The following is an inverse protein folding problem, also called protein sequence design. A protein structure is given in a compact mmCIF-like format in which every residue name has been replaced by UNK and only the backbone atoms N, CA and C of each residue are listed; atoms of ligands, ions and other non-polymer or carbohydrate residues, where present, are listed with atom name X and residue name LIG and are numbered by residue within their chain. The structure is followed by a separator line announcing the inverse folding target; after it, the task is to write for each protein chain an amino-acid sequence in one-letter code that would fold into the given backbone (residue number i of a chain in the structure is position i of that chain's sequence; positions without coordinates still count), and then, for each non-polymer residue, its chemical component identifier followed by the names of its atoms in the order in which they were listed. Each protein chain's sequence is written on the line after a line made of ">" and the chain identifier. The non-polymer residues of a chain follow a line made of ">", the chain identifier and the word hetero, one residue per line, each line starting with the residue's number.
data_IF_105625609075
#
_entry.id   IF_105625609075
#
_cell.length_a   1.000
_cell.length_b   1.000
_cell.length_c   1.000
_cell.angle_alpha   90.00
_cell.angle_beta   90.00
_cell.angle_gamma   90.00
#
_symmetry.space_group_name_H-M   'P 1'
#
loop_
_entity.id
_entity.type
_entity.pdbx_description
1 polymer ?
#
# COMPACT_ATOMS: atom_id res chain seq x y z
N UNK A 1 22.77 10.47 -18.33
CA UNK A 1 21.94 10.60 -17.16
C UNK A 1 21.75 9.03 -17.03
N UNK A 2 22.15 8.54 -16.10
CA UNK A 2 22.80 6.87 -15.89
C UNK A 2 21.08 6.77 -14.59
N UNK A 3 20.53 5.47 -14.29
CA UNK A 3 20.13 5.30 -13.06
C UNK A 3 21.07 5.25 -11.90
N UNK A 4 22.30 4.56 -11.97
CA UNK A 4 23.18 4.21 -11.22
C UNK A 4 23.85 5.86 -11.18
N UNK A 5 24.00 6.81 -11.49
CA UNK A 5 24.35 8.41 -11.31
C UNK A 5 23.51 9.01 -10.43
N UNK A 6 22.28 8.47 -10.58
CA UNK A 6 21.22 9.03 -10.06
C UNK A 6 21.01 8.86 -8.34
N UNK A 7 21.29 7.10 -8.59
CA UNK A 7 21.02 6.83 -6.69
C UNK A 7 22.52 7.16 -5.99
N UNK A 8 23.77 7.56 -6.72
CA UNK A 8 24.32 7.76 -5.91
C UNK A 8 24.57 9.33 -5.93
N UNK A 9 23.97 10.03 -6.60
CA UNK A 9 23.47 11.56 -6.08
C UNK A 9 22.73 11.51 -5.07
N UNK A 10 21.48 11.04 -5.13
CA UNK A 10 20.26 10.91 -3.69
C UNK A 10 20.74 10.19 -3.11
N UNK A 11 21.84 9.29 -2.96
CA UNK A 11 22.16 8.55 -1.59
C UNK A 11 23.52 9.51 -0.86
N UNK A 12 24.13 10.45 -1.69
CA UNK A 12 25.06 11.47 -1.24
C UNK A 12 24.59 12.99 -0.89
N UNK A 13 22.73 12.98 -1.35
CA UNK A 13 22.62 14.27 -0.90
C UNK A 13 21.65 13.55 0.75
N UNK A 14 21.11 12.24 0.71
CA UNK A 14 20.54 11.85 1.99
C UNK A 14 21.64 12.12 3.24
N UNK A 15 23.04 10.90 2.75
CA UNK A 15 24.53 11.01 3.71
C UNK A 15 24.45 12.90 3.92
N UNK A 16 24.89 13.68 3.26
CA UNK A 16 25.35 15.58 3.43
C UNK A 16 23.74 15.79 4.59
N UNK A 17 22.55 15.17 4.24
CA UNK A 17 21.03 15.74 4.77
C UNK A 17 20.94 15.31 6.81
N UNK A 18 21.36 14.04 6.61
CA UNK A 18 21.17 13.08 7.12
C UNK A 18 22.40 13.22 8.48
N UNK A 19 23.63 13.33 7.76
CA UNK A 19 24.61 13.80 8.61
C UNK A 19 26.16 12.26 9.07
N UNK A 20 26.47 12.39 9.78
CA UNK A 20 27.32 10.72 10.47
C UNK A 20 26.79 10.48 11.79
N UNK A 21 25.70 11.07 12.03
CA UNK A 21 25.67 10.89 13.68
C UNK A 21 24.03 10.69 13.99
N UNK A 22 23.82 11.48 13.49
CA UNK A 22 21.69 11.44 13.25
C UNK A 22 20.94 10.06 12.78
N UNK A 23 19.91 9.75 13.39
CA UNK A 23 19.14 8.41 12.97
C UNK A 23 18.14 8.79 12.38
N UNK A 24 17.33 7.98 11.23
CA UNK A 24 16.12 8.13 11.08
C UNK A 24 15.43 6.61 11.13
N UNK A 25 14.06 7.40 11.01
CA UNK A 25 12.68 6.57 11.05
C UNK A 25 11.88 6.26 9.77
N UNK A 26 11.30 5.42 9.30
CA UNK A 26 10.67 5.55 7.86
C UNK A 26 9.34 4.28 7.98
N UNK A 27 8.42 5.11 7.88
CA UNK A 27 6.97 3.77 7.30
C UNK A 27 7.23 3.29 6.38
N UNK A 28 7.16 1.91 6.13
CA UNK A 28 6.41 1.13 5.29
C UNK A 28 5.07 0.83 5.01
N UNK A 29 4.58 1.52 3.86
CA UNK A 29 2.93 1.35 4.33
C UNK A 29 2.68 -0.51 2.61
N UNK A 30 4.45 -0.59 2.14
CA UNK A 30 3.90 -1.80 1.50
C UNK A 30 4.13 -1.12 0.31
N UNK A 31 3.84 -0.06 -0.14
CA UNK A 31 4.17 0.81 -1.36
C UNK A 31 5.37 0.50 -1.96
N UNK A 32 5.92 0.92 -2.94
CA UNK A 32 7.20 0.92 -3.54
C UNK A 32 8.12 2.40 -3.46
N UNK A 33 6.80 3.39 -3.17
CA UNK A 33 7.96 4.53 -2.55
C UNK A 33 8.45 5.02 -1.34
N UNK A 34 7.51 4.08 -0.55
CA UNK A 34 8.07 3.88 0.70
C UNK A 34 9.55 2.41 0.65
N UNK A 35 9.13 1.76 -0.02
CA UNK A 35 10.31 0.96 -0.11
C UNK A 35 11.55 1.25 -0.91
N UNK A 36 11.25 1.78 -1.60
CA UNK A 36 12.86 3.35 -2.55
C UNK A 36 13.20 3.99 -2.10
N UNK A 37 12.42 4.50 -1.22
CA UNK A 37 12.75 5.42 0.02
C UNK A 37 13.56 4.87 1.00
N UNK A 38 13.36 4.10 1.94
CA UNK A 38 13.76 3.16 2.76
C UNK A 38 14.74 2.79 2.44
N UNK A 39 15.45 1.69 1.20
CA UNK A 39 16.56 1.39 0.53
C UNK A 39 17.68 2.32 0.19
N UNK A 40 17.03 3.59 -0.54
CA UNK A 40 17.89 4.40 -0.65
C UNK A 40 18.29 5.08 1.02
N UNK A 41 18.02 5.61 1.39
CA UNK A 41 18.49 5.84 3.23
C UNK A 41 18.82 4.72 3.73
N UNK A 42 18.61 3.48 3.91
CA UNK A 42 19.56 2.38 4.14
C UNK A 42 20.82 2.10 3.48
N UNK A 43 20.70 2.48 2.30
CA UNK A 43 22.34 2.33 1.14
C UNK A 43 23.19 3.88 1.97
N UNK A 44 22.63 4.63 2.14
CA UNK A 44 23.23 6.16 2.84
C UNK A 44 23.87 5.65 4.23
N UNK A 45 22.82 5.76 5.25
CA UNK A 45 23.48 5.56 6.89
C UNK A 45 23.37 4.34 7.44
N UNK A 46 22.98 3.03 6.49
CA UNK A 46 23.27 2.04 7.26
C UNK A 46 22.39 1.70 8.52
N UNK A 47 22.84 0.71 9.49
CA UNK A 47 22.24 0.56 10.82
C UNK A 47 21.12 1.67 11.26
N UNK A 48 21.87 3.01 11.55
CA UNK A 48 21.28 4.55 11.79
C UNK A 48 19.49 4.72 11.06
N UNK A 49 19.12 3.67 9.95
CA UNK A 49 17.47 3.48 9.85
C UNK A 49 16.84 2.78 10.40
N UNK A 50 16.11 2.72 10.93
CA UNK A 50 15.09 2.20 11.47
C UNK A 50 13.53 2.31 10.74
N UNK A 51 12.93 0.86 10.24
CA UNK A 51 11.91 1.27 9.18
C UNK A 51 10.47 0.45 10.23
N UNK A 52 9.50 1.18 9.86
CA UNK A 52 8.29 0.63 10.91
C UNK A 52 7.23 -0.08 9.76
N UNK A 53 6.70 -1.25 10.32
CA UNK A 53 5.67 -1.62 9.52
C UNK A 53 4.41 -2.29 10.02
N UNK A 54 3.62 -1.20 9.98
CA UNK A 54 2.22 -1.44 10.87
C UNK A 54 1.23 -2.49 10.14
N UNK A 55 1.17 -3.85 10.76
CA UNK A 55 0.56 -4.81 9.87
C UNK A 55 -0.86 -4.47 10.56
N UNK A 56 -1.93 -3.80 10.15
CA UNK A 56 -3.36 -3.58 10.07
C UNK A 56 -4.41 -4.44 9.45
N UNK A 57 -4.25 -5.53 9.47
CA UNK A 57 -4.82 -6.88 9.07
C UNK A 57 -5.79 -6.72 7.54
N UNK A 58 -5.79 -5.52 7.12
CA UNK A 58 -6.50 -5.54 5.68
C UNK A 58 -5.43 -5.73 4.13
N UNK A 59 -4.63 -5.93 4.35
CA UNK A 59 -3.53 -6.31 3.57
C UNK A 59 -3.72 -7.31 2.71
N UNK A 60 -3.47 -7.53 1.05
CA UNK A 60 -3.81 -8.80 0.55
C UNK A 60 -2.82 -9.97 1.20
N UNK A 61 -3.43 -11.06 0.46
CA UNK A 61 -2.50 -12.39 0.64
C UNK A 61 -0.80 -11.93 0.59
N UNK A 62 0.05 -12.14 1.20
CA UNK A 62 1.40 -12.34 0.71
C UNK A 62 2.06 -10.94 1.41
N UNK A 63 1.74 -9.77 1.59
CA UNK A 63 1.83 -8.58 1.16
C UNK A 63 2.72 -8.40 2.94
N UNK A 64 2.31 -8.85 4.08
CA UNK A 64 3.58 -9.03 5.30
C UNK A 64 4.69 -9.76 5.07
N UNK A 65 4.50 -10.78 4.43
CA UNK A 65 5.93 -11.48 3.98
C UNK A 65 6.75 -11.17 3.28
N UNK A 66 6.61 -10.06 2.50
CA UNK A 66 6.83 -9.03 1.53
C UNK A 66 8.02 -8.24 2.24
N UNK A 67 7.14 -7.49 2.86
CA UNK A 67 7.44 -6.56 3.40
C UNK A 67 8.67 -7.10 4.88
N UNK A 68 8.44 -8.40 5.52
CA UNK A 68 8.97 -8.45 6.47
C UNK A 68 10.13 -9.36 5.95
N UNK A 69 10.08 -9.78 5.06
CA UNK A 69 11.24 -10.85 4.61
C UNK A 69 11.94 -10.75 2.94
N UNK A 70 11.33 -9.93 2.07
CA UNK A 70 11.78 -9.96 1.02
C UNK A 70 12.17 -8.59 0.79
N UNK A 71 11.58 -7.75 1.28
CA UNK A 71 12.43 -6.19 2.05
C UNK A 71 13.38 -6.62 2.79
N UNK A 72 13.57 -6.62 3.72
CA UNK A 72 14.75 -6.69 4.86
C UNK A 72 15.88 -7.69 4.07
N UNK A 73 15.32 -8.93 3.20
CA UNK A 73 16.51 -9.76 2.64
C UNK A 73 17.22 -8.89 1.97
N UNK A 74 16.70 -8.15 1.29
CA UNK A 74 17.09 -6.77 -0.30
C UNK A 74 18.03 -5.78 0.51
N UNK A 75 17.61 -5.64 1.61
CA UNK A 75 18.02 -3.54 2.07
C UNK A 75 19.07 -4.13 3.41
N UNK A 76 18.85 -5.31 4.37
CA UNK A 76 19.54 -5.47 5.91
C UNK A 76 18.97 -4.20 6.12
N UNK A 77 17.84 -3.71 6.55
CA UNK A 77 16.78 -2.66 7.21
C UNK A 77 16.64 -3.43 8.37
N UNK A 78 16.92 -2.56 9.25
CA UNK A 78 16.25 -2.82 10.81
C UNK A 78 14.64 -2.18 10.36
N UNK A 79 13.89 -3.31 10.84
CA UNK A 79 12.30 -3.72 10.81
C UNK A 79 11.82 -4.08 11.99
N UNK A 80 11.13 -2.80 12.83
CA UNK A 80 10.06 -3.07 13.78
C UNK A 80 8.44 -2.94 13.27
N UNK A 81 7.78 -4.66 13.53
CA UNK A 81 7.10 -4.72 12.86
C UNK A 81 5.62 -4.81 14.18
N UNK A 82 4.58 -3.87 14.24
CA UNK A 82 3.48 -3.29 14.67
C UNK A 82 2.18 -4.76 14.75
N UNK A 83 1.81 -5.28 15.16
CA UNK A 83 0.89 -6.32 14.76
C UNK A 83 -0.61 -5.54 15.40
N UNK A 84 -1.49 -4.80 14.84
CA UNK A 84 -2.45 -4.06 14.96
C UNK A 84 -3.95 -4.80 14.67
N UNK A 85 -3.58 -6.18 14.06
CA UNK A 85 -4.67 -6.54 13.54
C UNK A 85 -6.43 -6.56 13.99
N UNK A 86 -5.94 -6.71 15.78
CA UNK A 86 -7.09 -6.81 16.03
C UNK A 86 -7.59 -5.25 16.70
N UNK A 87 -6.76 -4.74 16.90
CA UNK A 87 -7.36 -3.38 17.15
C UNK A 87 -7.98 -2.45 15.71
N UNK A 88 -7.34 -2.67 14.84
CA UNK A 88 -8.33 -2.43 13.73
C UNK A 88 -9.83 -3.14 13.35
N UNK A 89 -9.65 -4.00 13.35
CA UNK A 89 -10.79 -5.23 13.67
C UNK A 89 -12.32 -4.67 14.46
N UNK A 90 -11.34 -4.64 15.34
CA UNK A 90 -12.38 -4.48 16.52
C UNK A 90 -13.22 -2.74 16.23
N UNK A 91 -12.13 -1.89 16.07
CA UNK A 91 -12.78 -0.41 16.14
C UNK A 91 -13.57 -0.27 14.35
N UNK A 92 -13.56 -1.07 13.31
CA UNK A 92 -14.44 -1.62 12.35
C UNK A 92 -15.24 -2.45 12.35
N UNK A 93 -15.78 -2.74 13.70
CA UNK A 93 -16.92 -3.76 14.00
C UNK A 93 -17.88 -2.97 13.84
N UNK A 94 -18.91 -3.32 12.84
CA UNK A 94 -20.11 -2.18 12.08
C UNK A 94 -20.02 -1.15 11.34
N UNK A 95 -18.60 -1.29 11.47
CA UNK A 95 -18.95 0.14 10.59
C UNK A 95 -18.57 0.02 8.87
N UNK A 96 -19.93 0.38 8.43
CA UNK A 96 -20.36 -0.04 7.15
C UNK A 96 -20.19 1.33 6.01
N UNK A 97 -20.74 2.84 6.48
CA UNK A 97 -19.91 3.85 5.86
C UNK A 97 -18.63 3.88 4.89
N UNK A 98 -18.56 4.29 4.00
CA UNK A 98 -17.26 3.96 3.28
C UNK A 98 -16.33 5.17 3.95
N UNK A 99 -16.48 6.33 4.21
CA UNK A 99 -15.88 7.50 4.39
C UNK A 99 -15.55 7.73 6.14
N UNK A 100 -16.35 6.71 6.78
CA UNK A 100 -16.32 6.41 8.23
C UNK A 100 -15.52 5.59 8.46
N UNK A 101 -15.28 3.90 7.61
CA UNK A 101 -14.02 3.04 7.02
C UNK A 101 -12.48 4.01 7.38
N UNK A 102 -12.78 4.75 5.81
CA UNK A 102 -11.02 5.77 5.58
C UNK A 102 -10.47 6.50 7.01
N UNK A 103 -11.88 6.92 7.37
CA UNK A 103 -11.37 8.35 8.78
C UNK A 103 -10.88 6.70 10.14
N UNK A 104 -11.57 5.84 10.31
CA UNK A 104 -11.23 4.98 11.20
C UNK A 104 -9.96 4.26 11.25
N UNK A 105 -9.70 3.75 9.95
CA UNK A 105 -8.65 3.19 9.62
C UNK A 105 -7.29 4.58 9.63
N UNK A 106 -7.05 5.51 9.00
CA UNK A 106 -6.42 6.48 9.02
C UNK A 106 -6.27 6.97 10.37
N UNK A 107 -6.74 7.03 11.06
CA UNK A 107 -6.68 7.88 12.69
C UNK A 107 -6.00 6.71 13.02
N UNK A 108 -6.29 5.20 13.04
CA UNK A 108 -5.52 4.10 13.63
C UNK A 108 -4.15 3.55 13.27
N UNK A 109 -4.04 3.84 11.30
CA UNK A 109 -2.96 3.98 10.93
C UNK A 109 -1.88 5.09 12.11
N UNK A 110 -2.23 5.82 11.78
CA UNK A 110 -1.62 7.46 12.92
C UNK A 110 -1.01 6.96 13.87
N UNK A 111 -2.24 6.56 14.99
CA UNK A 111 -1.71 6.32 16.27
C UNK A 111 -1.06 5.28 16.48
N UNK A 112 -0.54 4.03 15.49
CA UNK A 112 -0.20 2.78 15.85
C UNK A 112 1.45 3.29 15.30
N UNK A 113 1.33 4.01 14.61
CA UNK A 113 3.23 4.26 13.67
C UNK A 113 3.57 5.29 14.93
N UNK A 114 3.05 5.97 15.35
CA UNK A 114 3.06 7.08 16.53
C UNK A 114 3.50 5.78 17.71
N UNK A 115 2.59 4.91 18.10
CA UNK A 115 3.61 4.12 19.38
C UNK A 115 4.57 3.29 19.26
N UNK A 116 4.99 3.19 17.58
CA UNK A 116 5.90 2.43 17.31
C UNK A 116 7.23 3.63 17.34
N UNK A 117 7.15 4.60 17.29
CA UNK A 117 8.16 5.77 17.07
C UNK A 117 8.32 5.78 18.58
N UNK A 118 7.68 6.12 19.60
CA UNK A 118 7.57 6.30 20.69
C UNK A 118 8.56 5.16 21.04
N UNK A 119 7.89 3.67 21.17
CA UNK A 119 9.05 2.65 21.15
C UNK A 119 10.54 2.66 20.22
N UNK A 120 10.51 2.89 19.29
CA UNK A 120 12.10 3.34 18.81
C UNK A 120 12.68 4.42 19.17
N UNK A 121 12.67 5.30 19.59
CA UNK A 121 13.01 6.29 20.54
C UNK A 121 13.16 6.34 21.65
N UNK A 122 12.75 5.45 22.90
CA UNK A 122 12.90 4.89 23.88
C UNK A 122 13.80 4.05 23.48
N UNK A 123 14.31 3.04 22.83
CA UNK A 123 15.19 2.40 22.47
C UNK A 123 16.43 3.16 22.33
N UNK A 124 16.39 3.92 20.94
CA UNK A 124 17.64 5.04 20.53
C UNK A 124 17.88 5.58 22.38
N UNK A 125 17.11 6.59 23.10
CA UNK A 125 17.37 6.91 24.26
C UNK A 125 18.43 6.20 25.05
N UNK A 126 18.00 4.65 25.17
CA UNK A 126 18.88 3.73 26.28
C UNK A 126 20.30 3.74 25.24
N UNK A 127 20.35 3.94 24.02
CA UNK A 127 21.58 4.14 23.64
C UNK A 127 22.29 5.00 23.20
N UNK A 128 21.82 6.18 23.93
CA UNK A 128 22.61 8.14 23.73
C UNK A 128 22.38 8.18 22.51
N UNK A 129 21.76 7.62 21.44
CA UNK A 129 21.43 8.16 20.31
C UNK A 129 19.96 9.31 20.40
N UNK A 130 19.95 10.10 19.13
CA UNK A 130 19.23 10.74 18.68
C UNK A 130 18.17 10.10 17.25
N UNK A 131 16.99 9.79 17.84
CA UNK A 131 16.04 10.24 16.04
C UNK A 131 15.67 11.28 15.78
N UNK A 132 16.15 12.00 14.69
CA UNK A 132 15.79 13.54 14.04
C UNK A 132 15.36 13.48 12.82
N UNK A 133 15.18 12.53 11.98
CA UNK A 133 14.70 12.42 10.89
C UNK A 133 13.37 11.28 10.84
N UNK A 134 12.57 12.07 9.80
CA UNK A 134 11.59 10.90 9.02
C UNK A 134 11.63 11.04 7.80
N UNK A 135 11.80 9.57 7.45
CA UNK A 135 11.94 8.97 5.86
C UNK A 135 10.10 9.36 5.33
N UNK A 136 10.32 9.83 3.99
CA UNK A 136 9.02 9.83 3.76
C UNK A 136 9.29 9.47 1.90
N UNK A 137 8.36 8.95 1.33
CA UNK A 137 8.37 8.11 -0.05
C UNK A 137 7.69 9.43 -1.09
N UNK A 138 7.69 10.86 -0.19
CA UNK A 138 7.07 11.86 -1.56
C UNK A 138 7.62 11.65 -2.52
N UNK A 139 6.79 12.11 -3.93
CA UNK A 139 7.17 12.15 -5.56
C UNK A 139 6.89 13.37 -5.94
N UNK A 140 7.43 13.85 -6.91
CA UNK A 140 7.20 15.02 -7.18
C UNK A 140 5.71 15.78 -7.95
N UNK A 141 4.83 14.50 -8.14
CA UNK A 141 3.38 14.76 -8.80
C UNK A 141 2.79 15.13 -7.43
N UNK A 142 2.86 14.83 -6.10
CA UNK A 142 2.53 14.91 -4.87
C UNK A 142 2.97 16.79 -4.61
N UNK A 143 4.69 16.47 -4.76
CA UNK A 143 4.45 18.37 -4.59
C UNK A 143 3.77 18.91 -5.22
N UNK A 144 3.70 18.82 -6.54
CA UNK A 144 2.76 19.61 -7.43
C UNK A 144 1.44 19.66 -7.59
N UNK A 145 0.46 18.95 -6.63
CA UNK A 145 -0.76 18.43 -6.51
C UNK A 145 -0.65 19.75 -5.12
N UNK A 146 0.27 19.64 -3.95
CA UNK A 146 -0.18 19.80 -2.88
C UNK A 146 0.43 21.68 -2.88
N UNK A 147 0.52 22.01 -3.67
CA UNK A 147 0.80 23.70 -4.33
C UNK A 147 2.32 24.41 -3.82
N UNK A 148 3.69 23.30 -3.95
CA UNK A 148 4.85 23.79 -4.40
C UNK A 148 5.60 25.06 -4.11
N UNK A 149 5.16 25.35 -2.81
CA UNK A 149 5.72 26.34 -1.91
C UNK A 149 7.01 26.53 -1.68
N UNK A 150 8.21 27.09 -1.92
CA UNK A 150 9.48 27.41 -0.97
C UNK A 150 9.00 27.38 0.17
N UNK A 151 8.89 26.84 1.39
CA UNK A 151 9.35 27.55 2.98
C UNK A 151 8.71 27.66 3.47
N UNK A 152 7.48 26.76 3.53
CA UNK A 152 6.35 26.37 4.54
C UNK A 152 5.95 25.37 4.93
N UNK A 153 6.72 24.50 5.47
CA UNK A 153 6.22 23.06 6.09
C UNK A 153 4.91 23.30 6.73
N UNK A 154 4.16 23.66 5.90
CA UNK A 154 2.73 23.66 6.26
C UNK A 154 2.58 22.11 5.42
N UNK A 155 2.56 21.07 6.01
CA UNK A 155 2.60 19.97 5.08
C UNK A 155 0.89 20.09 5.83
N UNK A 156 -0.13 19.96 4.73
CA UNK A 156 -1.16 19.37 5.20
C UNK A 156 -1.70 18.29 5.34
N UNK A 157 -1.69 18.11 6.82
CA UNK A 157 -1.72 17.09 7.69
C UNK A 157 -2.42 15.96 6.86
N UNK A 158 -2.96 15.60 6.02
CA UNK A 158 -4.02 14.53 5.25
C UNK A 158 -3.86 13.37 4.92
N UNK A 159 -2.14 13.40 4.52
CA UNK A 159 -1.57 12.35 3.37
C UNK A 159 -0.54 11.39 4.15
N UNK A 160 0.25 12.03 4.69
CA UNK A 160 1.39 11.04 5.83
C UNK A 160 1.53 12.08 6.86
N UNK A 161 1.27 11.46 7.97
CA UNK A 161 2.30 11.87 9.49
C UNK A 161 1.15 13.26 10.17
N UNK A 162 -0.13 13.50 9.92
CA UNK A 162 -0.63 14.08 10.70
C UNK A 162 -0.99 13.33 11.98
N UNK A 163 -0.51 13.93 13.11
CA UNK A 163 -0.72 13.26 14.79
C UNK A 163 0.16 13.04 15.38
N UNK A 164 1.78 13.03 15.08
CA UNK A 164 3.15 12.83 15.84
C UNK A 164 3.00 13.75 17.35
N UNK A 165 3.05 13.51 17.83
CA UNK A 165 3.31 14.50 19.35
C UNK A 165 3.74 15.48 19.11
N UNK A 166 3.16 16.86 19.40
CA UNK A 166 3.42 18.46 19.00
C UNK A 166 4.70 18.48 19.37
N UNK A 167 5.53 17.15 20.42
CA UNK A 167 6.65 17.40 21.08
C UNK A 167 7.83 17.08 20.14
N UNK A 168 7.63 16.01 19.24
CA UNK A 168 8.41 15.51 17.95
C UNK A 168 9.13 16.54 16.47
N UNK A 169 9.76 16.94 16.91
CA UNK A 169 10.18 17.52 16.22
C UNK A 169 11.29 16.98 15.29
N UNK A 170 10.49 15.87 14.17
CA UNK A 170 11.29 15.54 13.27
C UNK A 170 11.65 16.71 11.14
N UNK A 171 12.48 16.14 11.36
CA UNK A 171 13.48 16.97 9.97
C UNK A 171 12.65 16.16 9.13
N UNK A 172 12.18 16.44 7.89
CA UNK A 172 11.81 15.30 7.06
C UNK A 172 13.15 14.99 5.73
N UNK A 173 13.17 13.88 5.49
CA UNK A 173 13.73 13.37 5.02
C UNK A 173 13.13 12.76 3.14
N UNK A 174 12.89 13.07 2.30
CA UNK A 174 12.14 13.33 1.04
C UNK A 174 13.07 12.76 -0.10
N UNK A 175 13.77 11.53 -0.46
CA UNK A 175 14.92 11.15 -0.89
C UNK A 175 14.22 11.39 -2.70
N UNK A 176 13.17 11.16 -2.50
CA UNK A 176 12.25 10.79 -4.12
C UNK A 176 11.42 11.65 -4.36
N UNK A 177 11.31 13.07 -4.03
CA UNK A 177 11.14 14.01 -3.87
C UNK A 177 10.82 15.17 -5.82
N UNK A 178 11.71 14.96 -6.41
CA UNK A 178 12.10 15.40 -7.50
C UNK A 178 12.05 14.34 -8.44
N UNK A 179 11.71 12.94 -7.87
CA UNK A 179 11.20 11.48 -9.09
C UNK A 179 9.96 11.56 -9.73
N UNK A 180 9.64 10.96 -10.63
CA UNK A 180 8.42 10.69 -11.54
C UNK A 180 8.60 8.76 -10.71
N UNK A 181 7.19 8.18 -10.95
CA UNK A 181 6.78 7.10 -10.70
C UNK A 181 7.64 5.93 -11.18
N UNK A 182 8.41 6.20 -12.70
CA UNK A 182 8.54 5.24 -13.05
C UNK A 182 10.30 5.52 -13.21
N UNK A 183 10.63 6.80 -12.65
CA UNK A 183 12.02 7.02 -12.47
C UNK A 183 12.56 6.11 -10.83
N UNK A 184 11.43 6.23 -9.95
CA UNK A 184 11.38 5.39 -8.60
C UNK A 184 11.64 3.66 -8.63
N UNK A 185 11.03 3.30 -9.73
CA UNK A 185 10.91 2.23 -10.40
C UNK A 185 12.25 1.65 -10.49
N UNK A 186 12.57 2.72 -11.40
CA UNK A 186 14.19 2.47 -11.89
C UNK A 186 15.35 2.35 -10.82
N UNK A 187 14.83 3.62 -9.93
CA UNK A 187 16.00 3.46 -8.65
C UNK A 187 15.71 2.45 -7.99
N UNK A 188 14.72 1.71 -8.04
CA UNK A 188 14.11 0.32 -6.93
C UNK A 188 15.18 -1.09 -6.97
N UNK A 189 15.08 -0.95 -9.11
CA UNK A 189 15.75 -2.34 -9.16
C UNK A 189 17.30 -1.89 -9.15
N UNK A 190 17.61 -0.48 -9.76
CA UNK A 190 19.34 -0.45 -9.48
C UNK A 190 19.52 -0.73 -7.71
N UNK A 191 19.24 -0.46 -6.82
CA UNK A 191 18.79 -0.66 -5.53
C UNK A 191 19.25 -1.88 -4.91
N UNK A 192 18.49 -3.14 -6.11
CA UNK A 192 18.56 -4.74 -5.71
C UNK A 192 16.62 -5.01 -5.26
N UNK A 193 15.98 -4.08 -5.32
CA UNK A 193 14.40 -4.42 -4.94
C UNK A 193 14.23 -5.56 -5.55
N UNK A 194 13.28 -6.87 -5.02
CA UNK A 194 12.79 -7.49 -5.85
C UNK A 194 11.83 -6.86 -6.47
N UNK A 195 11.48 -7.46 -7.74
CA UNK A 195 10.40 -7.07 -8.94
C UNK A 195 9.05 -6.91 -8.43
N UNK A 196 9.14 -7.95 -7.20
CA UNK A 196 7.50 -7.96 -6.44
C UNK A 196 7.14 -6.51 -6.00
N UNK A 197 8.21 -6.13 -5.63
CA UNK A 197 8.00 -4.85 -5.22
C UNK A 197 8.03 -3.54 -5.61
N UNK A 198 8.51 -3.47 -6.97
CA UNK A 198 9.41 -2.24 -7.85
C UNK A 198 7.86 -2.23 -8.94
N UNK A 199 7.38 -3.40 -8.80
CA UNK A 199 6.28 -3.44 -10.45
C UNK A 199 5.27 -3.35 -9.48
N UNK A 200 4.97 -3.13 -8.18
CA UNK A 200 3.66 -3.61 -7.37
C UNK A 200 2.42 -2.46 -8.04
N UNK A 201 1.60 -3.07 -8.25
CA UNK A 201 0.03 -1.94 -8.78
C UNK A 201 -0.35 -1.43 -7.46
N UNK A 202 -0.51 0.07 -7.39
CA UNK A 202 -1.23 0.82 -6.30
C UNK A 202 -2.08 -0.12 -5.89
N UNK A 203 -1.68 0.44 -4.43
CA UNK A 203 -3.07 -0.57 -3.75
C UNK A 203 -3.75 0.93 -2.51
N UNK A 204 -4.41 0.95 -2.16
CA UNK A 204 -5.18 2.12 -1.44
C UNK A 204 -4.47 1.94 0.22
N UNK A 205 -4.98 3.20 1.19
CA UNK A 205 -3.87 3.34 2.27
C UNK A 205 -5.33 2.15 2.97
N UNK A 206 -6.44 2.61 3.25
CA UNK A 206 -7.11 1.59 3.50
C UNK A 206 -6.92 -0.06 3.66
N UNK A 207 -6.33 -0.36 2.26
CA UNK A 207 -6.38 -1.89 2.05
C UNK A 207 -7.68 -1.98 1.64
N UNK A 208 -8.23 -3.28 2.37
CA UNK A 208 -8.99 -3.85 1.63
C UNK A 208 -10.13 -3.99 2.65
N UNK A 209 -10.13 -2.70 3.36
CA UNK A 209 -11.57 -2.54 4.03
C UNK A 209 -12.38 -1.55 3.00
N UNK A 210 -12.09 -0.81 1.88
CA UNK A 210 -12.80 -0.08 1.37
C UNK A 210 -13.12 -1.17 0.42
N UNK A 211 -12.55 -2.06 -0.12
CA UNK A 211 -13.04 -2.97 -1.21
C UNK A 211 -14.17 -4.28 -0.13
N UNK A 212 -14.69 -3.91 0.86
CA UNK A 212 -15.90 -4.85 1.14
C UNK A 212 -16.73 -3.91 1.46
N UNK A 213 -17.50 -3.76 0.90
CA UNK A 213 -18.94 -3.54 0.67
C UNK A 213 -19.87 -3.88 1.54
N UNK A 214 -19.83 -3.14 2.76
CA UNK A 214 -20.37 -3.93 4.16
C UNK A 214 -20.01 -3.45 5.19
N UNK A 215 -19.94 -4.35 6.38
CA UNK A 215 -18.45 -4.29 7.94
C UNK A 215 -17.62 -5.46 7.51
N UNK A 216 -16.34 -5.22 7.67
CA UNK A 216 -15.00 -5.31 7.67
C UNK A 216 -15.25 -6.75 8.77
N UNK A 217 -15.31 -7.99 8.79
CA UNK A 217 -14.85 -8.75 9.32
C UNK A 217 -13.52 -9.88 8.69
N UNK A 218 -13.19 -10.46 9.96
CA UNK A 218 -11.89 -11.44 9.87
C UNK A 218 -12.51 -12.36 8.46
N UNK A 219 -13.40 -12.91 8.38
CA UNK A 219 -14.25 -14.13 7.37
C UNK A 219 -14.36 -13.37 6.03
N UNK A 220 -14.76 -11.79 6.11
CA UNK A 220 -15.02 -11.26 4.83
C UNK A 220 -13.51 -11.06 4.54
N UNK A 221 -12.67 -11.09 4.93
CA UNK A 221 -11.18 -10.56 4.34
C UNK A 221 -10.23 -11.95 3.80
N UNK A 222 -10.91 -12.94 4.66
CA UNK A 222 -10.33 -14.20 3.73
C UNK A 222 -11.35 -14.16 2.61
N UNK A 223 -12.36 -14.10 2.28
CA UNK A 223 -13.14 -14.32 1.30
C UNK A 223 -12.50 -13.05 0.24
N UNK A 224 -12.39 -12.40 0.35
CA UNK A 224 -11.70 -11.32 -0.58
C UNK A 224 -10.72 -11.56 -1.11
N UNK A 225 -9.47 -11.93 0.01
CA UNK A 225 -8.26 -12.09 -0.03
C UNK A 225 -7.95 -13.26 -1.06
N UNK A 226 -8.27 -14.29 -1.12
CA UNK A 226 -8.76 -15.62 -1.87
C UNK A 226 -9.01 -15.06 -3.05
N UNK A 227 -10.08 -14.32 -3.24
CA UNK A 227 -10.30 -14.00 -4.23
C UNK A 227 -9.91 -12.61 -5.26
N UNK A 228 -9.18 -11.76 -4.61
CA UNK A 228 -8.31 -11.16 -5.00
C UNK A 228 -6.53 -11.91 -5.53
N UNK A 229 -6.01 -12.78 -4.63
CA UNK A 229 -5.22 -13.77 -5.09
C UNK A 229 -5.67 -14.24 -6.41
N UNK A 230 -6.41 -14.78 -6.65
CA UNK A 230 -6.90 -15.67 -7.71
C UNK A 230 -6.99 -14.95 -9.24
N UNK A 231 -7.44 -13.74 -8.65
CA UNK A 231 -7.95 -12.31 -10.37
C UNK A 231 -6.50 -11.95 -10.20
N UNK A 232 -5.60 -11.51 -9.24
CA UNK A 232 -4.19 -11.53 -9.77
C UNK A 232 -3.70 -12.20 -10.35
N UNK A 233 -3.07 -13.42 -10.06
CA UNK A 233 -2.41 -14.57 -10.46
C UNK A 233 -2.91 -15.27 -12.31
N UNK A 234 -4.29 -14.86 -12.44
CA UNK A 234 -4.78 -15.10 -13.33
C UNK A 234 -4.05 -13.81 -14.39
N UNK A 235 -4.08 -12.49 -14.06
CA UNK A 235 -3.65 -11.37 -14.67
C UNK A 235 -2.41 -11.40 -14.75
N UNK A 236 -1.76 -11.82 -13.97
CA UNK A 236 -0.25 -11.52 -14.10
C UNK A 236 0.16 -13.14 -15.49
N UNK A 237 -0.38 -14.94 -15.14
CA UNK A 237 -0.26 -15.38 -16.01
C UNK A 237 -0.78 -15.38 -17.40
N UNK A 238 -1.36 -14.40 -17.97
CA UNK A 238 -2.05 -13.72 -18.77
C UNK A 238 -1.27 -12.20 -19.54
N UNK A 239 -0.14 -12.39 -18.52
CA UNK A 239 1.23 -11.49 -18.96
C UNK A 239 -0.14 -9.55 -19.14
N UNK A 240 -0.77 -9.26 -18.22
CA UNK A 240 -1.60 -8.50 -18.75
C UNK A 240 -1.12 -7.32 -17.22
N UNK A 241 -0.19 -7.09 -16.83
CA UNK A 241 -0.10 -6.52 -15.27
C UNK A 241 0.64 -4.89 -16.04
N UNK A 242 1.03 -5.16 -17.01
CA UNK A 242 1.42 -3.47 -17.74
C UNK A 242 0.43 -3.21 -18.56
N UNK A 243 -0.81 -3.54 -18.81
CA UNK A 243 -1.92 -3.18 -19.56
C UNK A 243 -3.22 -2.36 -18.26
N UNK A 244 -3.20 -3.03 -16.99
CA UNK A 244 -3.57 -3.05 -16.25
C UNK A 244 -3.01 -1.99 -15.13
N UNK A 245 -3.48 -0.97 -14.96
CA UNK A 245 -2.92 0.07 -13.78
C UNK A 245 -3.34 -0.26 -12.39
N UNK A 246 -4.58 -0.62 -12.17
CA UNK A 246 -4.81 -1.75 -11.02
C UNK A 246 -6.00 -2.21 -11.30
N UNK A 247 -6.61 -3.31 -10.60
CA UNK A 247 -7.51 -4.12 -10.41
C UNK A 247 -8.26 -4.37 -9.71
N UNK A 248 -8.93 -3.53 -8.73
CA UNK A 248 -9.47 -3.24 -7.60
C UNK A 248 -10.85 -5.07 -7.84
N UNK A 249 -10.61 -5.77 -6.69
CA UNK A 249 -11.20 -6.86 -6.25
C UNK A 249 -12.53 -6.22 -5.33
N UNK A 250 -13.49 -6.37 -5.24
CA UNK A 250 -14.70 -6.02 -4.78
C UNK A 250 -15.73 -7.07 -3.86
N UNK A 251 -15.64 -6.80 -2.71
CA UNK A 251 -16.64 -7.92 -2.17
C UNK A 251 -17.96 -7.56 -1.95
N UNK A 252 -18.85 -8.01 -2.57
CA UNK A 252 -20.40 -7.40 -2.13
C UNK A 252 -21.07 -8.05 -1.03
N UNK A 253 -20.63 -7.70 0.11
CA UNK A 253 -20.52 -8.66 1.48
C UNK A 253 -22.52 -8.33 2.00
N UNK A 254 -22.91 -7.68 1.41
CA UNK A 254 -24.17 -7.38 1.64
C UNK A 254 -25.10 -7.92 0.88
N UNK A 255 -24.83 -8.14 0.05
CA UNK A 255 -25.64 -8.64 -1.09
C UNK A 255 -25.53 -10.45 -1.03
N UNK A 256 -26.95 -10.59 -1.32
CA UNK A 256 -27.02 -12.09 -1.54
C UNK A 256 -27.38 -12.54 -2.89
N UNK A 257 -26.53 -13.49 -3.43
CA UNK A 257 -26.33 -13.70 -4.65
C UNK A 257 -26.92 -15.13 -4.53
N UNK A 258 -28.36 -15.54 -5.46
CA UNK A 258 -28.62 -17.17 -5.63
C UNK A 258 -27.56 -18.11 -6.24
N UNK A 259 -27.39 -18.85 -6.17
CA UNK A 259 -26.53 -19.53 -7.17
C UNK A 259 -27.25 -21.25 -6.75
N UNK A 260 -26.64 -22.31 -7.78
CA UNK A 260 -27.18 -23.34 -8.09
C UNK A 260 -25.99 -23.87 -7.50
N UNK A 261 -26.13 -25.57 -6.47
CA UNK A 261 -25.18 -26.60 -6.40
C UNK A 261 -25.85 -27.66 -6.07
N UNK A 262 -25.26 -28.90 -7.08
CA UNK A 262 -25.97 -29.71 -7.23
C UNK A 262 -27.84 -29.22 -7.44
N UNK A 263 -28.31 -30.69 -6.75
CA UNK A 263 -29.75 -30.13 -7.10
C UNK A 263 -30.60 -29.02 -5.97
N UNK A 264 -29.02 -28.13 -5.21
CA UNK A 264 -30.10 -27.52 -4.56
C UNK A 264 -29.72 -25.92 -4.68
N UNK A 265 -30.72 -24.90 -4.07
CA UNK A 265 -30.00 -23.37 -4.44
C UNK A 265 -29.02 -23.39 -3.14
N UNK A 266 -28.36 -22.25 -3.37
CA UNK A 266 -26.82 -21.83 -2.36
C UNK A 266 -27.36 -19.97 -2.66
N UNK A 267 -26.95 -19.86 -1.36
CA UNK A 267 -26.81 -17.89 -1.09
C UNK A 267 -25.25 -18.20 -0.86
N UNK A 268 -24.89 -16.86 -1.88
CA UNK A 268 -23.32 -16.57 -1.84
C UNK A 268 -23.46 -15.04 -1.83
N UNK A 269 -21.82 -15.23 -1.97
CA UNK A 269 -22.08 -13.24 -2.29
C UNK A 269 -21.41 -12.88 -3.97
N UNK A 270 -21.32 -11.73 -4.06
CA UNK A 270 -20.88 -11.18 -5.65
C UNK A 270 -19.44 -10.94 -5.40
N UNK A 271 -18.42 -10.73 -6.21
CA UNK A 271 -17.58 -10.59 -6.62
C UNK A 271 -17.48 -9.39 -7.82
N UNK A 272 -16.87 -8.59 -7.59
CA UNK A 272 -17.04 -7.50 -8.67
C UNK A 272 -15.20 -7.30 -8.99
N UNK A 273 -15.08 -7.18 -10.47
CA UNK A 273 -13.57 -7.33 -11.06
C UNK A 273 -13.76 -5.81 -11.53
N UNK A 274 -12.77 -4.61 -11.33
CA UNK A 274 -12.83 -3.33 -11.97
C UNK A 274 -11.14 -3.47 -12.53
N UNK A 275 -10.95 -4.12 -13.45
CA UNK A 275 -9.57 -3.56 -13.96
C UNK A 275 -9.36 -2.44 -14.58
N UNK A 276 -8.91 -1.38 -14.84
CA UNK A 276 -8.52 -0.30 -15.19
C UNK A 276 -7.07 0.21 -15.65
N UNK A 277 -6.93 0.74 -16.70
CA UNK A 277 -5.77 1.64 -17.35
C UNK A 277 -6.11 2.59 -17.15
N UNK A 278 -5.18 3.67 -16.54
CA UNK A 278 -4.49 4.84 -16.61
C UNK A 278 -3.34 5.25 -16.46
N UNK A 279 -2.62 6.36 -16.66
CA UNK A 279 -1.67 6.93 -16.86
C UNK A 279 -1.23 7.43 -15.33
N UNK A 280 -2.25 8.50 -14.63
CA UNK A 280 -2.24 9.39 -13.52
C UNK A 280 -3.19 9.25 -12.93
N UNK A 281 -4.04 8.15 -13.02
CA UNK A 281 -5.02 7.77 -11.95
C UNK A 281 -5.94 9.27 -12.03
N UNK A 282 -5.95 9.81 -12.67
CA UNK A 282 -7.14 11.03 -12.67
C UNK A 282 -8.09 10.88 -13.52
N UNK A 283 -7.58 10.03 -14.66
CA UNK A 283 -8.85 9.55 -15.70
C UNK A 283 -8.37 7.80 -15.53
N UNK A 284 -9.54 7.76 -16.02
CA UNK A 284 -9.18 5.82 -16.44
C UNK A 284 -10.29 4.91 -17.10
N UNK A 285 -9.72 4.47 -17.95
CA UNK A 285 -10.93 3.76 -18.68
C UNK A 285 -10.79 2.23 -17.92
N UNK A 286 -11.87 1.27 -18.24
CA UNK A 286 -11.48 -0.12 -18.02
C UNK A 286 -11.09 -0.90 -18.97
N UNK A 287 -9.89 -1.60 -18.72
CA UNK A 287 -9.18 -2.83 -19.02
C UNK A 287 -9.78 -3.50 -19.91
N UNK A 288 -9.81 -4.08 -20.88
CA UNK A 288 -10.56 -5.38 -21.76
C UNK A 288 -9.74 -6.02 -21.81
N UNK A 289 -10.29 -6.93 -20.53
CA UNK A 289 -9.20 -8.47 -20.49
C UNK A 289 -10.18 -9.64 -21.12
N UNK A 290 -9.69 -10.09 -21.90
CA UNK A 290 -9.73 -11.25 -22.68
C UNK A 290 -10.74 -11.84 -22.15
N UNK A 291 -11.95 -12.56 -22.88
CA UNK A 291 -12.41 -13.13 -22.53
C UNK A 291 -12.30 -14.83 -21.92
N UNK A 292 -11.38 -15.44 -22.19
CA UNK A 292 -11.05 -16.37 -21.82
C UNK A 292 -10.51 -16.26 -20.29
N UNK A 293 -9.58 -15.13 -20.39
CA UNK A 293 -8.67 -15.01 -18.83
C UNK A 293 -9.89 -14.43 -17.93
N UNK A 294 -11.08 -13.54 -18.27
CA UNK A 294 -12.58 -13.36 -17.38
C UNK A 294 -12.93 -14.83 -16.96
N UNK A 295 -13.00 -15.60 -18.24
CA UNK A 295 -13.61 -16.98 -17.94
C UNK A 295 -12.75 -18.05 -16.51
N UNK A 296 -11.69 -18.11 -16.76
CA UNK A 296 -10.57 -18.66 -15.65
C UNK A 296 -11.20 -17.45 -14.27
N UNK A 297 -10.79 -16.63 -14.48
CA UNK A 297 -10.74 -16.18 -13.37
C UNK A 297 -11.72 -16.12 -12.33
N UNK A 298 -13.17 -16.39 -13.14
CA UNK A 298 -14.67 -16.47 -13.14
C UNK A 298 -14.76 -18.14 -12.25
N UNK A 299 -14.55 -18.60 -13.08
CA UNK A 299 -14.48 -20.35 -12.63
C UNK A 299 -13.57 -20.89 -11.71
N UNK A 300 -12.63 -20.24 -11.53
CA UNK A 300 -11.59 -20.45 -10.21
C UNK A 300 -11.86 -19.81 -9.17
N UNK A 301 -12.73 -18.71 -9.09
CA UNK A 301 -13.44 -18.00 -7.63
C UNK A 301 -14.66 -18.53 -7.44
N UNK A 302 -14.99 -19.28 -8.01
CA UNK A 302 -16.67 -19.95 -7.86
C UNK A 302 -16.26 -20.73 -6.94
N UNK A 303 -15.12 -21.41 -7.76
CA UNK A 303 -14.98 -23.09 -7.36
C UNK A 303 -13.86 -22.92 -6.15
N UNK A 304 -12.82 -22.32 -5.82
CA UNK A 304 -12.26 -22.24 -5.13
C UNK A 304 -12.54 -21.55 -3.74
N UNK A 305 -13.13 -20.56 -4.14
CA UNK A 305 -14.15 -19.77 -2.71
C UNK A 305 -15.44 -19.90 -3.00
N UNK A 306 -15.82 -20.58 -1.37
CA UNK A 306 -17.57 -21.11 -1.56
C UNK A 306 -18.54 -20.36 -1.59
N UNK A 307 -18.13 -19.35 -0.45
CA UNK A 307 -19.11 -18.48 -0.47
C UNK A 307 -19.07 -17.12 -1.33
N UNK A 308 -18.46 -17.45 -2.44
CA UNK A 308 -18.46 -16.72 -3.70
C UNK A 308 -19.57 -17.47 -4.90
N UNK A 309 -20.75 -17.32 -5.31
CA UNK A 309 -21.11 -18.07 -6.58
C UNK A 309 -21.53 -17.20 -7.17
N UNK A 310 -21.05 -15.75 -7.65
CA UNK A 310 -21.15 -14.78 -8.78
C UNK A 310 -20.10 -14.20 -8.71
N UNK A 311 -19.05 -13.54 -10.30
CA UNK A 311 -18.14 -12.49 -10.39
C UNK A 311 -19.29 -11.81 -11.64
N UNK A 312 -18.96 -10.70 -11.31
CA UNK A 312 -19.36 -9.40 -12.16
C UNK A 312 -18.25 -8.32 -13.05
N UNK A 313 -18.01 -8.00 -13.74
CA UNK A 313 -16.94 -7.06 -14.42
C UNK A 313 -17.76 -5.33 -14.20
N UNK A 314 -16.74 -4.71 -13.66
CA UNK A 314 -17.62 -3.48 -13.70
C UNK A 314 -16.44 -2.51 -15.11
N UNK A 315 -17.81 -1.86 -16.33
CA UNK A 315 -17.23 -1.57 -17.06
C UNK A 315 -17.10 -0.01 -17.04
N UNK A 316 -17.31 0.96 -15.83
CA UNK A 316 -17.39 2.14 -15.96
C UNK A 316 -15.72 2.71 -15.88
N UNK A 317 -15.75 3.91 -16.78
CA UNK A 317 -14.62 5.03 -17.02
C UNK A 317 -14.88 5.76 -15.93
N UNK A 318 -13.42 6.43 -15.84
CA UNK A 318 -13.55 7.54 -14.68
C UNK A 318 -13.17 8.39 -15.19
N UNK A 319 -13.74 9.79 -15.10
CA UNK A 319 -15.28 9.90 -14.55
C UNK A 319 -16.52 8.78 -15.56
N UNK A 320 -17.95 8.91 -14.75
CA UNK A 320 -17.76 9.24 -13.92
C UNK A 320 -17.65 8.25 -12.53
N UNK A 321 -17.72 7.47 -12.60
CA UNK A 321 -17.13 6.35 -11.20
C UNK A 321 -15.57 6.48 -11.03
N UNK A 322 -15.06 6.19 -9.50
CA UNK A 322 -13.78 6.37 -9.05
C UNK A 322 -13.20 4.94 -9.46
N UNK A 323 -12.26 4.71 -9.02
CA UNK A 323 -10.96 3.79 -9.59
C UNK A 323 -11.94 2.67 -8.11
N UNK A 324 -11.20 3.11 -7.28
CA UNK A 324 -12.12 2.26 -5.60
C UNK A 324 -13.98 2.39 -5.88
N UNK A 325 -13.88 1.37 -5.21
CA UNK A 325 -15.56 1.63 -5.07
C UNK A 325 -16.12 2.34 -3.66
N UNK A 326 -15.48 2.25 -2.36
CA UNK A 326 -15.98 3.20 -1.64
C UNK A 326 -14.63 3.77 -1.04
#
# INVERSE_FOLDING_TARGET
>A
WTTENIVDQLVTQVKNQIGDSSRAICGLSGGVDSAVAAALVQRAIGDRLTCVFVDHGLLRAGEREQVQQDFVAATGARLVTIDAVDKFLDELDGVTDPEAKRKTIGRLFIRSFEDAVSEVLGESAAEDATVDFLVQGTLYPDVVESGGGAGTANIKSHHNVGGLPEDLEFTLCEPLRLLFKDEVRAVGRELGLPEVIVSRQPFPGPGLGIRIVGAVTRERLEILRAADEIARTELTNAGLDDEIWQCPVVLLADVRSVGVQGDGRTYGHPIVLRPVSSEDAMTADWTRIPYEVLERISTRITNEVPEINRVVLDCTSKPPGTIEWE
#
